data_IF_211795799118
#
_entry.id   IF_211795799118
#
_cell.length_a   1.000
_cell.length_b   1.000
_cell.length_c   1.000
_cell.angle_alpha   90.00
_cell.angle_beta   90.00
_cell.angle_gamma   90.00
#
_symmetry.space_group_name_H-M   'P 1'
#
loop_
_entity.id
_entity.type
_entity.pdbx_description
1 polymer ?
#
# COMPACT_ATOMS: atom_id res chain seq x y z
N UNK A 1 12.19 21.87 -17.56
CA UNK A 1 12.24 21.07 -16.53
C UNK A 1 12.83 20.81 -14.82
N UNK A 2 12.60 21.07 -13.94
CA UNK A 2 13.01 21.11 -12.56
C UNK A 2 13.11 19.58 -12.38
N UNK A 3 14.70 18.95 -12.79
CA UNK A 3 14.78 17.78 -12.16
C UNK A 3 14.77 17.60 -10.63
N UNK A 4 14.11 17.52 -9.89
CA UNK A 4 14.17 17.62 -8.60
C UNK A 4 15.08 15.95 -7.97
N UNK A 5 16.21 16.85 -7.78
CA UNK A 5 17.40 15.48 -7.21
C UNK A 5 16.81 14.95 -5.90
N UNK A 6 16.24 14.16 -5.41
CA UNK A 6 15.97 13.97 -3.73
C UNK A 6 15.71 12.21 -4.58
N UNK A 7 15.19 11.64 -2.87
CA UNK A 7 14.94 10.34 -2.66
C UNK A 7 13.24 10.20 -2.72
N UNK A 8 12.91 8.75 -3.50
CA UNK A 8 11.45 9.30 -3.11
C UNK A 8 10.64 8.03 -2.39
N UNK A 9 9.72 8.09 -1.42
CA UNK A 9 9.16 6.87 -0.92
C UNK A 9 8.35 6.47 -1.50
N UNK A 10 7.39 5.18 -1.73
CA UNK A 10 5.99 5.00 -2.10
C UNK A 10 5.52 4.40 -0.83
N UNK A 11 4.35 5.18 -0.39
CA UNK A 11 2.93 5.46 0.85
C UNK A 11 1.74 4.74 0.25
N UNK A 12 1.27 3.72 0.72
CA UNK A 12 -0.01 3.18 0.75
C UNK A 12 -1.43 3.28 1.42
N UNK A 13 -2.23 4.01 2.08
CA UNK A 13 -3.13 4.33 2.85
C UNK A 13 -4.02 3.58 2.03
N UNK A 14 -4.38 2.27 3.31
CA UNK A 14 -5.42 1.57 3.29
C UNK A 14 -6.86 2.03 4.10
N UNK A 15 -8.20 2.07 3.51
CA UNK A 15 -9.48 2.11 3.86
C UNK A 15 -10.31 1.28 4.17
N UNK A 16 -10.63 0.55 5.37
CA UNK A 16 -11.59 0.38 5.77
C UNK A 16 -12.60 0.19 5.01
N UNK A 17 -14.02 -0.17 4.19
CA UNK A 17 -15.17 -0.34 4.12
C UNK A 17 -15.86 0.17 5.39
N UNK A 18 -16.48 0.80 5.97
CA UNK A 18 -17.58 1.07 6.94
C UNK A 18 -16.91 1.18 8.14
N UNK A 19 -15.87 1.90 8.15
CA UNK A 19 -15.16 2.67 8.67
C UNK A 19 -15.01 4.27 8.84
N UNK A 20 -14.51 5.10 9.72
CA UNK A 20 -14.17 6.50 9.04
C UNK A 20 -14.01 7.01 8.20
N UNK A 21 -13.82 7.87 7.25
CA UNK A 21 -13.37 8.58 5.99
C UNK A 21 -11.95 8.85 6.65
N UNK A 22 -11.80 9.23 7.48
CA UNK A 22 -10.55 9.84 7.93
C UNK A 22 -9.50 8.78 8.78
N UNK A 23 -10.15 7.54 8.96
CA UNK A 23 -9.59 6.20 9.41
C UNK A 23 -8.53 5.82 8.19
N UNK A 24 -7.21 5.37 8.85
CA UNK A 24 -6.42 4.66 7.33
C UNK A 24 -5.35 4.22 7.93
N UNK A 25 -5.25 3.08 7.74
CA UNK A 25 -3.60 2.57 8.17
C UNK A 25 -3.07 2.65 6.72
N UNK A 26 -1.41 3.61 7.27
CA UNK A 26 -0.14 3.62 6.62
C UNK A 26 0.57 2.71 6.19
N UNK A 27 0.94 2.45 5.12
CA UNK A 27 2.07 1.38 4.82
C UNK A 27 3.37 2.09 3.88
N UNK A 28 4.38 1.98 4.45
CA UNK A 28 5.95 2.57 3.85
C UNK A 28 6.38 1.55 3.08
N UNK A 29 6.74 1.90 1.69
CA UNK A 29 7.27 1.07 1.13
C UNK A 29 8.94 0.38 2.01
N UNK A 30 9.70 -0.21 1.81
CA UNK A 30 10.82 -0.83 2.16
C UNK A 30 12.08 -0.07 2.27
N UNK A 31 11.72 1.12 1.62
CA UNK A 31 13.28 1.77 0.72
C UNK A 31 12.49 3.50 0.20
N UNK A 32 13.54 3.98 0.09
CA UNK A 32 13.98 5.50 -0.38
C UNK A 32 14.48 4.77 -2.21
N UNK A 33 13.77 5.33 -2.82
CA UNK A 33 13.71 5.30 -4.19
C UNK A 33 14.75 6.11 -5.07
N UNK A 34 15.17 5.93 -6.13
CA UNK A 34 16.04 7.22 -6.99
C UNK A 34 15.15 7.96 -7.73
N UNK A 35 14.19 7.39 -8.34
CA UNK A 35 12.91 7.67 -9.02
C UNK A 35 11.61 7.70 -8.68
N UNK A 36 10.71 8.83 -8.62
CA UNK A 36 9.16 8.56 -8.76
C UNK A 36 8.73 7.33 -8.71
N UNK A 37 9.12 6.73 -10.39
CA UNK A 37 8.30 5.84 -11.11
C UNK A 37 8.55 4.36 -10.26
N UNK A 38 9.91 4.61 -9.47
CA UNK A 38 10.06 3.41 -8.52
C UNK A 38 9.55 3.30 -7.22
N UNK A 39 9.54 4.59 -7.10
CA UNK A 39 8.43 4.85 -5.66
C UNK A 39 7.03 4.42 -6.04
N UNK A 40 6.53 4.42 -6.66
CA UNK A 40 5.09 4.52 -7.28
C UNK A 40 4.58 3.03 -7.48
N UNK A 41 6.32 2.11 -8.41
CA UNK A 41 5.55 0.69 -8.66
C UNK A 41 5.71 -0.21 -7.38
N UNK A 42 6.62 0.01 -6.65
CA UNK A 42 6.37 -0.11 -5.29
C UNK A 42 5.75 0.07 -4.31
N UNK A 43 4.98 1.05 -4.26
CA UNK A 43 3.72 1.56 -3.71
C UNK A 43 2.81 0.56 -3.98
N UNK A 44 3.04 0.40 -5.82
CA UNK A 44 1.53 -0.57 -6.19
C UNK A 44 1.38 -1.98 -6.07
N UNK A 45 3.07 -2.53 -6.20
CA UNK A 45 3.38 -4.18 -5.58
C UNK A 45 2.90 -4.21 -4.26
N UNK A 46 3.30 -3.32 -2.90
CA UNK A 46 2.77 -3.33 -1.62
C UNK A 46 1.35 -2.90 -1.46
N UNK A 47 0.60 -2.32 -2.07
CA UNK A 47 -0.68 -2.59 -2.38
C UNK A 47 -1.72 -3.66 -2.34
N UNK A 48 -1.14 -4.04 -4.24
CA UNK A 48 -1.37 -5.87 -3.87
C UNK A 48 -1.32 -6.87 -3.00
N UNK A 49 -0.31 -6.64 -2.13
CA UNK A 49 -0.02 -7.77 -1.36
C UNK A 49 -0.60 -7.58 0.10
N UNK A 50 -0.93 -6.16 0.46
CA UNK A 50 -2.02 -6.05 1.53
C UNK A 50 -3.35 -6.37 0.70
N UNK A 51 -3.84 -6.80 -0.47
CA UNK A 51 -4.81 -7.10 -0.67
C UNK A 51 -5.28 -8.55 -0.77
N UNK A 52 -4.03 -9.03 -1.20
CA UNK A 52 -3.98 -10.46 -1.49
C UNK A 52 -4.07 -11.15 -0.15
N UNK A 53 -2.97 -10.65 0.53
CA UNK A 53 -3.29 -11.08 2.47
C UNK A 53 -4.97 -10.46 3.08
N UNK A 54 -5.21 -9.47 2.68
CA UNK A 54 -6.58 -9.34 3.27
C UNK A 54 -8.21 -10.25 3.09
N UNK A 55 -7.94 -10.57 1.27
CA UNK A 55 -8.54 -11.83 0.86
C UNK A 55 -8.62 -13.13 1.46
N UNK A 56 -6.91 -13.60 1.72
CA UNK A 56 -6.62 -14.94 2.33
C UNK A 56 -7.00 -14.97 3.88
N UNK A 57 -6.93 -13.74 4.38
CA UNK A 57 -7.65 -13.93 6.06
C UNK A 57 -9.03 -13.62 6.07
N UNK A 58 -9.97 -13.04 4.62
CA UNK A 58 -10.92 -12.96 4.97
C UNK A 58 -11.84 -14.21 4.55
N UNK A 59 -11.29 -15.04 3.60
CA UNK A 59 -11.16 -16.28 3.19
C UNK A 59 -11.03 -17.28 4.29
N UNK A 60 -10.00 -17.47 5.20
CA UNK A 60 -10.09 -18.06 6.33
C UNK A 60 -11.15 -18.43 7.23
N UNK A 61 -11.80 -16.71 7.53
CA UNK A 61 -12.80 -16.41 8.37
C UNK A 61 -14.22 -16.92 8.24
N UNK A 62 -14.50 -17.40 6.85
CA UNK A 62 -15.28 -18.24 6.59
C UNK A 62 -15.29 -19.35 5.60
N UNK A 63 -14.57 -19.61 6.57
CA UNK A 63 -14.64 -21.07 6.71
C UNK A 63 -15.83 -21.78 7.64
N UNK A 64 -17.32 -21.74 6.89
CA UNK A 64 -18.28 -22.60 7.04
C UNK A 64 -17.74 -24.43 7.76
N UNK A 65 -17.89 -24.80 8.66
CA UNK A 65 -18.24 -25.71 9.70
C UNK A 65 -19.69 -26.30 8.95
#
# INVERSE_FOLDING_TARGET
MKTVSGRYRGIVHLHHIGEDPGSFEQYDTEGNFATDVEARDAARALARTLLEEQVLEHGKAQGID
#
